data_IF_078136907797
#
_entry.id   IF_078136907797
#
_cell.length_a   1.000
_cell.length_b   1.000
_cell.length_c   1.000
_cell.angle_alpha   90.00
_cell.angle_beta   90.00
_cell.angle_gamma   90.00
#
_symmetry.space_group_name_H-M   'P 1'
#
loop_
_entity.id
_entity.type
_entity.pdbx_description
1 polymer ?
#
# COMPACT_ATOMS: atom_id res chain seq x y z
N UNK A 1 10.61 5.92 9.22
CA UNK A 1 9.95 5.97 7.31
C UNK A 1 9.40 7.00 7.36
N UNK A 2 8.11 6.14 7.37
CA UNK A 2 6.64 7.09 6.91
C UNK A 2 6.85 8.23 7.14
N UNK A 3 7.01 9.31 7.93
CA UNK A 3 7.41 10.79 7.89
C UNK A 3 8.30 11.05 7.12
N UNK A 4 9.51 10.15 6.57
CA UNK A 4 11.27 10.40 6.04
C UNK A 4 10.32 10.30 4.57
N UNK A 5 9.47 9.82 4.04
CA UNK A 5 8.74 10.07 3.00
C UNK A 5 7.52 11.19 2.57
N UNK A 6 6.93 11.58 3.80
CA UNK A 6 6.28 12.27 3.85
C UNK A 6 4.36 11.40 3.56
N UNK A 7 4.62 10.08 3.80
CA UNK A 7 3.31 9.69 3.51
C UNK A 7 1.80 10.28 3.91
N UNK A 8 1.31 10.53 5.25
CA UNK A 8 0.60 11.01 5.58
C UNK A 8 -0.09 11.99 4.55
N UNK A 9 1.10 13.29 3.99
CA UNK A 9 0.53 14.01 2.89
C UNK A 9 0.11 13.81 1.76
N UNK A 10 0.81 12.67 1.26
CA UNK A 10 0.70 12.12 0.07
C UNK A 10 -0.49 10.96 0.01
N UNK A 11 -0.82 10.34 0.80
CA UNK A 11 -1.76 9.13 0.75
C UNK A 11 -2.16 9.20 2.77
N UNK A 12 -3.03 10.20 2.90
CA UNK A 12 -3.69 10.43 3.87
C UNK A 12 -4.83 9.06 4.26
N UNK A 13 -4.65 8.35 5.60
CA UNK A 13 -5.45 7.25 5.54
C UNK A 13 -4.40 6.02 5.29
N UNK A 14 -3.27 5.87 4.89
CA UNK A 14 -2.59 4.50 4.67
C UNK A 14 -1.85 4.60 5.68
N UNK A 15 -1.33 3.05 5.80
CA UNK A 15 -0.08 2.71 7.16
C UNK A 15 0.77 1.76 6.14
N UNK A 16 1.77 2.08 6.17
CA UNK A 16 3.19 1.23 5.71
C UNK A 16 3.09 0.15 6.76
N UNK A 17 3.24 -1.27 6.14
CA UNK A 17 3.44 -2.70 6.87
C UNK A 17 4.84 -3.25 6.14
N UNK A 18 5.28 -3.00 4.81
CA UNK A 18 6.15 -3.16 4.54
C UNK A 18 6.93 -2.27 3.37
N UNK A 19 8.01 -2.50 3.45
CA UNK A 19 8.87 -1.63 1.99
C UNK A 19 10.11 -2.80 1.62
N UNK A 20 9.86 -2.82 0.41
CA UNK A 20 10.68 -3.94 -0.37
C UNK A 20 12.04 -3.27 -0.71
N UNK A 21 12.81 -2.57 -0.35
CA UNK A 21 13.96 -1.62 -0.52
C UNK A 21 13.90 -0.87 -2.09
N UNK A 22 13.11 -1.47 -3.24
CA UNK A 22 13.60 -0.92 -3.60
C UNK A 22 12.50 0.12 -4.62
N UNK A 23 11.93 0.92 -3.42
CA UNK A 23 11.13 1.85 -3.23
C UNK A 23 9.29 1.71 -3.14
N UNK A 24 8.99 0.29 -3.20
CA UNK A 24 7.75 0.08 -2.89
C UNK A 24 7.44 -0.27 -1.67
N UNK A 25 6.36 0.70 -1.27
CA UNK A 25 5.68 0.37 0.32
C UNK A 25 4.34 -0.59 0.27
N UNK A 26 4.30 -1.59 0.86
CA UNK A 26 2.73 -2.23 0.61
C UNK A 26 2.07 -1.31 2.03
N UNK A 27 0.87 -0.93 2.18
CA UNK A 27 0.47 0.19 2.72
C UNK A 27 -1.30 -0.66 3.36
N UNK A 28 -1.48 -0.76 4.12
CA UNK A 28 -3.17 -0.79 4.19
C UNK A 28 -3.86 0.87 4.27
N UNK A 29 -4.66 0.29 3.27
CA UNK A 29 -6.03 1.33 3.09
C UNK A 29 -7.07 1.52 3.95
N UNK A 30 -6.79 2.83 4.96
CA UNK A 30 -7.60 2.78 5.80
C UNK A 30 -8.88 4.00 5.70
N UNK A 31 -8.88 4.55 4.51
CA UNK A 31 -9.36 5.85 3.94
C UNK A 31 -11.11 5.40 4.66
N UNK A 32 -11.35 4.06 4.36
CA UNK A 32 -12.65 3.43 4.62
C UNK A 32 -12.83 2.38 6.27
N UNK A 33 -13.67 2.36 7.00
CA UNK A 33 -14.21 1.40 7.96
C UNK A 33 -13.68 0.40 7.33
N UNK A 34 -12.96 -1.01 8.58
CA UNK A 34 -12.15 -2.06 8.18
C UNK A 34 -13.91 -2.84 8.25
N UNK A 35 -13.53 -3.97 7.27
CA UNK A 35 -14.00 -5.12 6.63
C UNK A 35 -13.46 -6.13 7.16
N UNK A 36 -15.11 -6.67 8.23
CA UNK A 36 -14.72 -7.90 8.87
C UNK A 36 -13.07 -7.79 9.96
N UNK A 37 -12.70 -6.67 10.49
CA UNK A 37 -11.40 -6.34 11.47
C UNK A 37 -9.76 -6.47 10.15
N UNK A 38 -10.70 -6.76 9.26
CA UNK A 38 -9.51 -6.45 7.85
C UNK A 38 -9.31 -4.65 7.01
N UNK A 39 -7.97 -4.36 6.10
CA UNK A 39 -8.14 -3.70 5.22
C UNK A 39 -7.37 -3.69 3.87
N UNK A 40 -7.76 -3.43 3.07
CA UNK A 40 -7.20 -3.88 1.27
C UNK A 40 -5.83 -3.10 1.84
N UNK A 41 -4.62 -4.20 1.41
CA UNK A 41 -3.50 -3.90 0.82
C UNK A 41 -2.93 -3.13 -0.05
N UNK A 42 -2.38 -2.32 -0.29
CA UNK A 42 -2.02 -1.39 -1.52
C UNK A 42 -0.42 -1.11 -1.37
N UNK A 43 -0.29 -1.08 -2.94
CA UNK A 43 1.19 -0.61 -3.10
C UNK A 43 1.68 0.57 -3.89
N UNK A 44 2.46 1.49 -3.07
CA UNK A 44 2.73 2.76 -3.90
C UNK A 44 4.12 2.88 -3.94
N UNK A 45 4.58 3.72 -4.85
CA UNK A 45 6.22 4.19 -4.90
C UNK A 45 6.33 5.18 -4.36
N UNK A 46 7.77 4.97 -3.23
CA UNK A 46 7.74 6.32 -2.43
C UNK A 46 8.39 7.40 -3.49
N UNK A 47 8.29 7.22 -4.84
CA UNK A 47 8.64 8.57 -5.84
C UNK A 47 7.37 9.25 -6.49
N UNK A 48 6.24 8.16 -6.14
CA UNK A 48 4.81 8.38 -6.33
C UNK A 48 3.61 8.61 -5.97
N UNK A 49 3.81 8.69 -4.51
CA UNK A 49 2.45 8.18 -3.59
C UNK A 49 1.60 9.33 -3.69
N UNK A 50 0.52 8.57 -3.79
CA UNK A 50 -0.75 9.19 -4.17
C UNK A 50 -2.14 7.79 -4.38
N UNK A 51 -3.24 8.63 -4.54
CA UNK A 51 -4.12 7.69 -4.64
C UNK A 51 -5.30 7.37 -5.86
N UNK A 52 -4.57 7.84 -6.80
CA UNK A 52 -4.78 8.00 -8.34
C UNK A 52 -4.18 6.72 -8.98
N UNK A 53 -5.28 5.68 -9.99
CA UNK A 53 -4.89 4.92 -10.25
C UNK A 53 -2.90 4.38 -10.70
N UNK A 54 -2.60 5.72 -11.17
CA UNK A 54 -1.06 5.35 -11.64
C UNK A 54 -0.34 5.77 -10.10
N UNK A 55 -1.07 5.85 -9.61
CA UNK A 55 0.27 5.79 -8.18
C UNK A 55 -0.03 4.77 -7.02
N UNK A 56 -1.16 3.79 -7.17
CA UNK A 56 -1.41 3.26 -6.25
C UNK A 56 -1.97 2.02 -6.96
N UNK A 57 -1.54 0.47 -6.91
CA UNK A 57 -2.00 -0.53 -7.22
C UNK A 57 -2.84 -1.57 -5.65
N UNK A 58 -3.83 -2.08 -6.04
CA UNK A 58 -4.37 -2.85 -4.77
C UNK A 58 -3.94 -4.11 -4.87
N UNK A 59 -3.53 -4.74 -3.70
CA UNK A 59 -2.68 -5.79 -4.40
C UNK A 59 -3.81 -7.12 -3.74
N UNK A 60 -4.00 -6.71 -2.58
CA UNK A 60 -5.11 -7.54 -1.68
C UNK A 60 -6.48 -6.73 -1.07
N UNK A 61 -7.44 -7.74 -0.78
CA UNK A 61 -8.20 -7.38 0.31
C UNK A 61 -7.66 -7.76 1.54
N UNK A 62 -7.20 -8.23 2.09
CA UNK A 62 -6.83 -8.63 3.88
C UNK A 62 -5.24 -9.03 3.64
N UNK A 63 -4.81 -8.72 4.79
CA UNK A 63 -3.12 -8.98 5.31
C UNK A 63 -2.75 -10.13 4.95
N UNK A 64 -3.75 -11.19 5.16
CA UNK A 64 -3.08 -12.94 4.71
C UNK A 64 -3.02 -13.13 3.59
N UNK A 65 -4.16 -12.43 2.66
CA UNK A 65 -4.09 -12.05 1.00
C UNK A 65 -2.89 -11.47 0.50
N UNK A 66 -2.32 -10.93 1.13
CA UNK A 66 -1.49 -10.33 0.49
C UNK A 66 -0.18 -10.75 1.01
N UNK A 67 -0.18 -11.28 2.01
CA UNK A 67 1.54 -12.59 2.65
C UNK A 67 1.13 -13.73 1.67
N UNK A 68 0.16 -14.43 0.95
CA UNK A 68 0.03 -15.67 0.43
C UNK A 68 0.10 -15.05 -1.28
N UNK A 69 -0.08 -14.19 -1.21
CA UNK A 69 0.34 -13.95 -2.56
C UNK A 69 1.40 -14.26 -3.69
N UNK A 70 1.21 -14.84 -4.49
CA UNK A 70 2.69 -15.06 -5.59
C UNK A 70 2.87 -14.12 -6.54
N UNK A 71 2.60 -12.78 -6.62
CA UNK A 71 2.71 -12.24 -7.48
C UNK A 71 3.67 -11.00 -7.24
N UNK A 72 4.75 -10.76 -8.52
CA UNK A 72 5.61 -9.38 -8.32
C UNK A 72 4.79 -8.39 -8.21
N UNK A 73 4.69 -7.61 -7.58
CA UNK A 73 4.08 -6.09 -7.35
C UNK A 73 5.12 -5.15 -8.93
N UNK A 74 6.15 -5.67 -8.85
CA UNK A 74 6.73 -5.06 -10.31
C UNK A 74 6.37 -5.22 -11.40
N UNK A 75 5.51 -6.44 -11.43
CA UNK A 75 4.60 -6.71 -12.84
C UNK A 75 3.30 -6.21 -13.20
N UNK A 76 2.92 -5.62 -11.89
CA UNK A 76 1.57 -4.41 -11.99
C UNK A 76 1.58 -3.38 -12.24
N UNK A 77 2.82 -3.05 -13.10
CA UNK A 77 3.12 -1.22 -13.00
C UNK A 77 3.26 -1.40 -14.24
#
# INVERSE_FOLDING_TARGET
MLLGYNVPQYMPGALPIAFNGGGTFYLFDMRESAIGDEYPVVCAHSGNLGWRADQSVRVADSFLNACRGTVDIDDLR
#
